data_IF_078359399757
#
_entry.id   IF_078359399757
#
_cell.length_a   1.000
_cell.length_b   1.000
_cell.length_c   1.000
_cell.angle_alpha   90.00
_cell.angle_beta   90.00
_cell.angle_gamma   90.00
#
_symmetry.space_group_name_H-M   'P 1'
#
loop_
_entity.id
_entity.type
_entity.pdbx_description
1 polymer ?
#
# COMPACT_ATOMS: atom_id res chain seq x y z
N UNK A 1 -20.76 11.77 10.83
CA UNK A 1 -21.49 10.32 11.16
C UNK A 1 -20.52 9.73 12.06
N UNK A 2 -21.12 9.29 13.42
CA UNK A 2 -20.27 8.54 14.82
C UNK A 2 -19.69 7.15 14.14
N UNK A 3 -18.45 7.05 14.17
CA UNK A 3 -17.49 5.62 13.64
C UNK A 3 -18.24 4.45 14.08
N UNK A 4 -18.89 4.27 15.33
CA UNK A 4 -18.67 3.30 15.38
C UNK A 4 -20.47 3.04 15.34
N UNK A 5 -21.48 3.71 14.94
CA UNK A 5 -22.34 3.21 14.14
C UNK A 5 -22.39 2.88 12.68
N UNK A 6 -21.58 2.49 12.27
CA UNK A 6 -21.06 2.03 10.51
C UNK A 6 -21.67 0.52 10.64
N UNK A 7 -22.16 -0.15 9.45
CA UNK A 7 -22.41 -1.03 9.28
C UNK A 7 -21.50 -2.44 8.98
N UNK A 8 -21.46 -3.29 9.58
CA UNK A 8 -20.55 -4.38 9.29
C UNK A 8 -21.15 -5.77 9.03
N UNK A 9 -20.53 -6.57 8.39
CA UNK A 9 -21.05 -7.71 8.02
C UNK A 9 -20.42 -8.66 9.20
N UNK A 10 -20.75 -9.37 10.47
CA UNK A 10 -20.66 -10.38 11.77
C UNK A 10 -21.25 -11.44 10.77
N UNK A 11 -20.43 -13.07 11.50
CA UNK A 11 -20.46 -14.44 10.51
C UNK A 11 -20.64 -15.33 12.41
N UNK A 12 -21.39 -16.14 13.10
CA UNK A 12 -21.05 -17.18 13.90
C UNK A 12 -19.67 -17.78 14.09
N UNK A 13 -19.24 -17.72 12.97
CA UNK A 13 -17.64 -18.30 13.26
C UNK A 13 -17.11 -18.48 11.73
N UNK A 14 -15.88 -19.27 11.92
CA UNK A 14 -14.70 -18.98 10.97
C UNK A 14 -15.45 -19.61 9.61
N UNK A 15 -16.33 -20.55 9.78
CA UNK A 15 -17.23 -21.22 8.39
C UNK A 15 -18.67 -20.82 7.84
N UNK A 16 -18.85 -19.97 8.26
CA UNK A 16 -20.05 -18.99 8.23
C UNK A 16 -19.60 -17.67 7.22
N UNK A 17 -20.18 -18.01 5.97
CA UNK A 17 -20.06 -16.95 4.79
C UNK A 17 -21.22 -15.90 4.35
N UNK A 18 -22.20 -16.26 4.69
CA UNK A 18 -23.52 -15.23 5.03
C UNK A 18 -23.67 -14.30 5.89
N UNK A 19 -23.45 -14.70 7.22
CA UNK A 19 -23.49 -13.60 8.49
C UNK A 19 -24.50 -12.74 8.04
N UNK A 20 -24.57 -11.72 9.28
CA UNK A 20 -25.48 -10.73 9.51
C UNK A 20 -25.21 -9.42 9.52
N UNK A 21 -25.89 -8.40 9.53
CA UNK A 21 -25.35 -6.95 9.27
C UNK A 21 -26.04 -6.32 10.90
N UNK A 22 -24.47 -6.26 11.52
CA UNK A 22 -24.52 -5.27 12.76
C UNK A 22 -23.65 -4.25 12.75
N UNK A 23 -23.94 -3.13 13.91
CA UNK A 23 -23.02 -1.82 13.67
C UNK A 23 -21.94 -2.95 14.73
N UNK A 24 -21.18 -1.42 14.26
CA UNK A 24 -19.75 -1.50 14.95
C UNK A 24 -19.57 -1.67 16.68
N UNK A 25 -20.42 -0.68 16.62
CA UNK A 25 -20.33 -0.75 17.80
C UNK A 25 -20.93 -1.91 19.01
N UNK A 26 -22.48 -2.28 18.55
CA UNK A 26 -22.45 -3.93 18.72
C UNK A 26 -21.63 -4.74 18.56
N UNK A 27 -20.89 -5.17 17.76
CA UNK A 27 -19.66 -6.05 17.53
C UNK A 27 -19.01 -5.77 18.86
N UNK A 28 -17.78 -4.33 18.82
CA UNK A 28 -16.91 -4.12 19.98
C UNK A 28 -17.50 -3.93 21.18
N UNK A 29 -18.54 -3.61 21.73
CA UNK A 29 -18.84 -3.44 23.14
C UNK A 29 -19.64 -4.73 23.73
N UNK A 30 -19.97 -5.63 22.88
CA UNK A 30 -20.48 -6.35 23.31
C UNK A 30 -20.12 -7.41 24.26
N UNK A 31 -20.31 -7.94 25.37
CA UNK A 31 -19.80 -8.66 26.62
C UNK A 31 -20.54 -10.04 26.39
N UNK A 32 -21.29 -10.72 25.82
CA UNK A 32 -21.84 -11.90 25.62
C UNK A 32 -20.91 -13.11 25.75
N UNK A 33 -19.56 -12.73 25.11
CA UNK A 33 -18.62 -13.89 24.93
C UNK A 33 -17.07 -13.97 26.00
N UNK A 34 -17.21 -12.58 27.16
CA UNK A 34 -16.62 -11.58 28.09
C UNK A 34 -16.04 -13.16 28.55
N UNK A 35 -16.60 -13.89 29.43
CA UNK A 35 -16.89 -15.20 30.06
C UNK A 35 -15.95 -16.33 29.54
N UNK A 36 -16.36 -16.20 27.99
CA UNK A 36 -16.29 -17.51 27.10
C UNK A 36 -14.68 -17.45 26.72
N UNK A 37 -14.00 -15.90 26.64
CA UNK A 37 -13.09 -15.82 26.17
C UNK A 37 -12.25 -15.61 27.41
N UNK A 38 -12.52 -15.26 28.66
CA UNK A 38 -11.65 -15.08 29.37
C UNK A 38 -11.40 -16.44 29.73
N UNK A 39 -11.99 -17.77 29.86
CA UNK A 39 -11.89 -19.02 30.17
C UNK A 39 -10.95 -19.65 28.96
N UNK A 40 -11.10 -19.03 28.24
CA UNK A 40 -10.51 -19.46 26.49
C UNK A 40 -9.03 -19.33 26.89
N UNK A 41 -8.74 -17.96 27.74
CA UNK A 41 -7.20 -17.19 27.41
C UNK A 41 -6.42 -18.46 28.70
N UNK A 42 -7.21 -18.94 29.58
CA UNK A 42 -5.83 -19.94 30.72
C UNK A 42 -5.90 -21.15 29.97
N UNK A 43 -6.39 -21.57 28.73
CA UNK A 43 -6.12 -22.87 27.88
C UNK A 43 -4.58 -22.78 27.58
N UNK A 44 -3.75 -23.77 28.33
CA UNK A 44 -2.93 -23.71 27.77
C UNK A 44 -2.43 -24.37 26.14
N UNK A 45 -3.05 -25.16 25.95
CA UNK A 45 -2.99 -26.02 24.46
C UNK A 45 -3.81 -25.25 23.14
N UNK A 46 -2.69 -24.93 22.41
CA UNK A 46 -3.22 -24.49 21.38
C UNK A 46 -4.17 -24.66 20.70
N UNK A 47 -4.13 -26.08 20.44
CA UNK A 47 -5.20 -26.56 19.32
C UNK A 47 -6.65 -26.84 20.21
N UNK A 48 -7.01 -26.79 21.25
CA UNK A 48 -8.31 -26.60 22.27
C UNK A 48 -8.50 -25.17 22.34
N UNK A 49 -7.77 -24.09 22.41
CA UNK A 49 -7.92 -22.60 22.73
C UNK A 49 -8.44 -22.97 21.01
N UNK A 50 -7.09 -22.91 19.92
CA UNK A 50 -7.90 -22.63 18.41
C UNK A 50 -9.32 -23.44 18.53
N UNK A 51 -9.67 -24.18 18.91
CA UNK A 51 -10.90 -25.07 18.78
C UNK A 51 -12.12 -23.80 19.16
N UNK A 52 -12.00 -23.69 20.38
CA UNK A 52 -12.64 -22.21 20.68
C UNK A 52 -12.91 -21.24 19.83
N UNK A 53 -11.46 -20.26 19.73
CA UNK A 53 -11.75 -19.23 18.50
C UNK A 53 -12.56 -19.25 17.19
N UNK A 54 -12.27 -20.35 16.78
CA UNK A 54 -13.18 -20.72 15.42
C UNK A 54 -14.89 -20.93 15.72
N UNK A 55 -15.47 -20.93 17.11
CA UNK A 55 -16.27 -20.34 17.22
C UNK A 55 -16.96 -19.57 17.68
N UNK A 56 -16.25 -18.37 17.65
CA UNK A 56 -16.53 -17.03 18.61
C UNK A 56 -16.94 -15.99 17.11
N UNK A 57 -17.95 -15.25 17.38
CA UNK A 57 -18.20 -14.20 16.72
C UNK A 57 -16.61 -13.97 15.45
N UNK A 58 -16.88 -13.91 14.00
CA UNK A 58 -16.24 -13.20 13.20
C UNK A 58 -16.80 -11.37 12.83
N UNK A 59 -16.24 -11.19 12.05
CA UNK A 59 -16.50 -9.50 11.20
C UNK A 59 -15.40 -8.95 10.65
N UNK A 60 -16.51 -8.46 9.43
CA UNK A 60 -15.57 -7.80 8.11
C UNK A 60 -15.61 -6.67 8.76
N UNK A 61 -14.44 -6.45 9.12
CA UNK A 61 -14.68 -4.73 9.59
C UNK A 61 -15.07 -3.86 8.33
N UNK A 62 -14.35 -3.91 7.65
CA UNK A 62 -14.25 -2.99 6.36
C UNK A 62 -15.28 -3.24 5.04
N UNK A 63 -16.56 -3.68 5.94
CA UNK A 63 -17.70 -3.69 5.35
C UNK A 63 -18.62 -4.47 5.28
N UNK A 64 -19.94 -4.19 4.09
CA UNK A 64 -21.23 -5.20 4.12
C UNK A 64 -20.91 -5.98 2.83
N UNK A 65 -20.96 -7.39 3.00
CA UNK A 65 -20.63 -8.45 1.86
C UNK A 65 -22.06 -9.14 2.17
N UNK A 66 -22.74 -9.01 0.51
CA UNK A 66 -23.50 -10.19 0.51
C UNK A 66 -23.77 -10.56 -1.18
N UNK A 67 -24.17 -11.69 -1.41
CA UNK A 67 -24.93 -12.62 -0.49
C UNK A 67 -24.32 -13.33 0.18
N UNK A 68 -22.67 -13.39 0.01
CA UNK A 68 -21.60 -14.19 0.86
C UNK A 68 -20.90 -13.18 0.63
N UNK A 69 -19.45 -13.82 2.29
CA UNK A 69 -17.99 -12.71 2.28
C UNK A 69 -17.11 -13.11 0.79
N UNK A 70 -17.22 -12.10 -0.09
CA UNK A 70 -16.51 -12.29 -1.03
C UNK A 70 -16.18 -10.97 -1.47
N UNK A 71 -14.78 -10.44 -2.07
CA UNK A 71 -14.74 -9.40 -2.97
C UNK A 71 -15.21 -8.84 -4.01
N UNK A 72 -15.91 -9.68 -4.47
CA UNK A 72 -16.71 -9.07 -5.85
C UNK A 72 -18.53 -8.89 -5.29
N UNK A 73 -18.46 -9.36 -4.10
CA UNK A 73 -19.53 -9.55 -2.75
C UNK A 73 -19.82 -7.79 -2.11
N UNK A 74 -18.89 -7.22 -1.56
CA UNK A 74 -18.65 -6.04 -1.01
C UNK A 74 -20.40 -4.78 -1.65
N UNK A 75 -21.21 -5.12 -0.63
CA UNK A 75 -22.36 -4.29 -1.24
C UNK A 75 -21.91 -2.55 -0.50
N UNK A 76 -21.13 -1.96 0.83
CA UNK A 76 -20.91 -1.08 1.11
C UNK A 76 -20.24 -1.26 1.85
N UNK A 77 -19.13 0.25 1.83
CA UNK A 77 -17.55 -0.19 2.85
C UNK A 77 -18.28 0.70 3.61
N UNK A 78 -17.66 -0.24 4.93
CA UNK A 78 -17.64 0.81 6.10
C UNK A 78 -16.72 2.02 6.36
N UNK A 79 -15.93 2.00 5.75
CA UNK A 79 -14.80 3.32 5.59
C UNK A 79 -13.68 2.86 6.82
N UNK A 80 -13.47 1.80 7.60
CA UNK A 80 -12.42 1.24 8.05
C UNK A 80 -11.76 -0.06 8.11
N UNK A 81 -10.17 0.25 8.38
CA UNK A 81 -9.63 -1.44 8.45
C UNK A 81 -9.29 -1.60 9.91
N UNK A 82 -9.41 -3.39 10.17
CA UNK A 82 -8.25 -3.58 11.03
C UNK A 82 -7.49 -4.01 10.73
N UNK A 83 -6.12 -3.42 11.92
CA UNK A 83 -4.81 -4.05 11.66
C UNK A 83 -4.63 -5.07 13.11
N UNK A 84 -3.63 -6.03 13.22
CA UNK A 84 -3.35 -6.65 13.73
C UNK A 84 -1.83 -6.73 14.14
N UNK A 85 -1.63 -6.64 15.67
CA UNK A 85 -0.67 -7.25 16.08
C UNK A 85 0.00 -8.31 17.07
N UNK A 86 0.70 -9.33 16.52
CA UNK A 86 0.64 -10.36 17.49
C UNK A 86 1.89 -10.47 17.92
N UNK A 87 2.42 -11.68 19.16
CA UNK A 87 3.48 -11.87 19.60
C UNK A 87 4.42 -12.47 18.80
N UNK A 88 3.94 -13.03 17.57
CA UNK A 88 4.84 -14.20 16.81
C UNK A 88 5.54 -13.25 15.89
N UNK A 89 5.08 -12.32 15.37
CA UNK A 89 5.75 -11.26 14.53
C UNK A 89 6.46 -10.05 15.27
N UNK A 90 6.27 -10.34 16.29
CA UNK A 90 6.10 -8.89 17.29
C UNK A 90 7.11 -9.31 18.88
N UNK A 91 8.14 -10.17 18.58
CA UNK A 91 8.87 -10.75 19.71
C UNK A 91 9.57 -10.09 20.90
N UNK A 92 9.53 -8.84 20.76
CA UNK A 92 9.98 -7.58 21.46
C UNK A 92 9.11 -7.30 22.29
N UNK A 93 7.63 -7.26 21.94
CA UNK A 93 6.88 -6.02 22.36
C UNK A 93 6.14 -7.73 23.73
N UNK A 94 7.00 -7.38 24.79
CA UNK A 94 6.23 -7.73 26.41
C UNK A 94 5.09 -7.11 27.09
N UNK A 95 4.94 -6.54 27.06
CA UNK A 95 3.82 -5.10 27.42
C UNK A 95 2.66 -5.00 26.58
N UNK A 96 1.66 -5.36 26.03
CA UNK A 96 0.95 -5.36 24.61
C UNK A 96 -0.54 -4.07 25.86
N UNK A 97 -0.38 -4.10 26.66
CA UNK A 97 -1.24 -2.69 27.61
C UNK A 97 -0.50 -1.26 26.95
N UNK A 98 0.82 -1.53 27.84
CA UNK A 98 1.67 -0.36 27.83
C UNK A 98 1.93 0.09 26.32
N UNK A 99 1.89 -1.05 24.99
CA UNK A 99 1.89 -0.30 23.82
C UNK A 99 0.40 0.33 23.23
N UNK A 100 -0.68 -0.76 23.37
CA UNK A 100 -2.09 -0.04 23.74
C UNK A 100 -1.82 1.85 23.88
N UNK A 101 -1.29 1.93 25.18
CA UNK A 101 -1.52 3.56 25.64
C UNK A 101 -0.19 3.82 24.52
N UNK A 102 0.88 3.92 24.09
CA UNK A 102 1.43 4.57 23.60
C UNK A 102 0.82 4.64 21.83
N UNK A 103 0.35 3.83 21.48
CA UNK A 103 -0.58 3.80 20.04
C UNK A 103 -1.45 5.16 20.49
N UNK A 104 -1.98 5.26 21.51
CA UNK A 104 -2.92 6.67 21.80
C UNK A 104 -2.69 7.50 21.48
N UNK A 105 -1.41 7.99 20.90
CA UNK A 105 -1.20 9.42 20.34
C UNK A 105 -1.30 9.62 19.11
N UNK A 106 -1.95 8.14 18.19
CA UNK A 106 -1.78 8.26 16.77
C UNK A 106 -3.62 8.80 16.71
N UNK A 107 -3.46 10.06 15.53
CA UNK A 107 -5.08 10.28 15.90
C UNK A 107 -6.03 9.47 14.91
N UNK A 108 -5.28 8.93 14.42
CA UNK A 108 -6.18 7.61 13.17
C UNK A 108 -6.51 6.42 14.01
N UNK A 109 -6.22 6.26 15.36
CA UNK A 109 -6.77 4.90 16.14
C UNK A 109 -7.77 5.45 16.47
N UNK A 110 -8.63 4.80 16.08
CA UNK A 110 -10.15 4.76 16.63
C UNK A 110 -10.51 3.95 18.00
N UNK A 111 -9.84 2.76 17.84
CA UNK A 111 -10.21 1.59 18.56
C UNK A 111 -9.05 0.73 19.03
N UNK A 112 -8.62 0.20 19.91
CA UNK A 112 -7.57 -0.20 19.98
C UNK A 112 -8.07 -1.25 21.33
N UNK A 113 -7.52 -2.49 20.92
CA UNK A 113 -8.04 -3.52 22.25
C UNK A 113 -7.14 -4.50 22.39
N UNK A 114 -6.99 -5.17 23.37
CA UNK A 114 -6.28 -6.74 23.23
C UNK A 114 -6.94 -7.49 22.64
N UNK A 115 -6.11 -8.75 21.60
CA UNK A 115 -6.62 -9.66 20.29
C UNK A 115 -7.73 -10.87 21.63
N UNK A 116 -8.08 -11.16 20.55
CA UNK A 116 -9.43 -12.51 21.79
C UNK A 116 -8.24 -13.90 22.36
N UNK A 117 -7.04 -13.53 22.79
CA UNK A 117 -6.03 -14.56 22.92
C UNK A 117 -5.50 -13.85 24.15
N UNK A 118 -5.43 -11.94 24.13
CA UNK A 118 -4.29 -11.43 25.01
C UNK A 118 -2.92 -11.51 24.87
N UNK A 119 -2.67 -12.01 23.65
CA UNK A 119 -1.01 -12.13 23.02
C UNK A 119 -0.82 -11.23 21.77
N UNK A 120 -1.73 -10.00 21.80
CA UNK A 120 -1.59 -9.40 20.99
C UNK A 120 -2.55 -8.04 21.39
N UNK A 121 -2.67 -6.91 20.16
CA UNK A 121 -3.79 -5.96 20.12
C UNK A 121 -3.90 -6.04 18.55
N UNK A 122 -5.61 -5.39 18.47
CA UNK A 122 -5.48 -5.13 16.85
C UNK A 122 -6.62 -3.69 17.21
N UNK A 123 -6.23 -2.91 15.82
CA UNK A 123 -6.79 -1.62 16.37
C UNK A 123 -7.90 -1.30 14.94
N UNK A 124 -8.05 -0.47 15.31
CA UNK A 124 -9.39 0.00 13.72
C UNK A 124 -9.20 1.36 13.89
N UNK A 125 -9.00 1.34 12.46
CA UNK A 125 -8.37 2.94 11.64
C UNK A 125 -9.49 3.40 10.61
N UNK A 126 -10.29 4.46 10.75
CA UNK A 126 -11.10 5.12 9.36
C UNK A 126 -10.11 5.45 8.08
N UNK A 127 -10.49 4.85 7.20
CA UNK A 127 -10.01 5.26 5.98
C UNK A 127 -10.40 6.36 5.13
N UNK A 128 -9.34 6.71 4.89
CA UNK A 128 -10.02 8.18 4.22
C UNK A 128 -10.28 7.91 2.37
N UNK A 129 -9.54 6.87 1.68
CA UNK A 129 -9.90 6.16 0.64
C UNK A 129 -10.52 4.33 0.88
N UNK A 130 -11.79 3.63 1.26
CA UNK A 130 -11.83 2.72 1.64
C UNK A 130 -12.02 1.84 -0.02
N UNK A 131 -11.57 2.24 -0.89
CA UNK A 131 -11.83 1.35 -2.30
C UNK A 131 -10.36 1.33 -2.69
N UNK A 132 -9.76 1.74 -1.45
CA UNK A 132 -7.79 1.99 -1.90
C UNK A 132 -7.32 0.97 -0.74
N UNK A 133 -8.16 -0.01 -0.15
CA UNK A 133 -8.14 -0.74 0.81
C UNK A 133 -6.70 -0.90 1.35
N UNK A 134 -5.94 -1.73 0.18
CA UNK A 134 -5.01 -3.00 -0.07
C UNK A 134 -3.76 -1.36 0.15
N UNK A 135 -3.83 -0.50 -0.84
CA UNK A 135 -2.75 1.18 -0.84
C UNK A 135 -2.73 1.20 0.24
N UNK A 136 -3.78 1.95 1.10
CA UNK A 136 -3.71 2.37 2.43
C UNK A 136 -3.60 1.51 3.18
N UNK A 137 -3.00 -0.05 3.46
CA UNK A 137 -3.06 -0.64 3.92
C UNK A 137 -1.73 -0.98 4.22
N UNK A 138 -0.71 -0.90 2.85
CA UNK A 138 0.61 -0.92 2.69
C UNK A 138 1.12 -0.22 3.06
N UNK A 139 0.60 1.15 2.97
CA UNK A 139 1.43 2.09 3.90
C UNK A 139 1.45 2.51 5.23
N UNK A 140 -0.13 1.86 5.96
CA UNK A 140 -0.07 1.57 7.14
C UNK A 140 1.23 0.66 7.44
N UNK A 141 1.25 -0.65 6.56
CA UNK A 141 2.48 -1.30 7.57
C UNK A 141 4.05 -0.51 7.04
N UNK A 142 4.26 0.13 6.58
CA UNK A 142 5.50 0.83 6.13
C UNK A 142 5.65 2.03 7.52
N UNK A 143 4.42 2.59 8.02
CA UNK A 143 4.18 3.76 8.95
C UNK A 143 4.23 3.10 10.25
N UNK A 144 3.79 1.93 10.31
CA UNK A 144 4.29 0.71 11.53
C UNK A 144 5.46 0.08 11.53
N UNK A 145 5.65 0.06 10.78
CA UNK A 145 7.22 -0.52 10.45
C UNK A 145 8.28 0.33 10.85
N UNK A 146 8.11 1.65 10.33
CA UNK A 146 9.37 3.16 10.77
C UNK A 146 9.21 3.32 12.41
N UNK A 147 7.72 2.22 13.69
CA UNK A 147 7.68 2.56 14.56
C UNK A 147 8.25 1.25 15.47
N UNK A 148 8.63 -0.06 14.31
CA UNK A 148 8.88 -1.09 14.98
C UNK A 148 8.14 -1.99 15.72
N UNK A 149 6.93 -1.66 14.91
CA UNK A 149 5.77 -2.68 15.10
C UNK A 149 5.33 -3.04 13.45
N UNK A 150 5.43 -4.22 13.34
CA UNK A 150 4.48 -5.60 12.40
C UNK A 150 3.33 -5.46 12.35
N UNK A 151 2.75 -5.15 11.66
CA UNK A 151 0.97 -5.60 10.89
C UNK A 151 1.00 -6.66 10.54
N UNK A 152 0.01 -8.00 11.07
CA UNK A 152 -0.36 -8.88 10.19
C UNK A 152 -1.09 -8.74 8.71
N UNK A 153 0.29 -9.22 7.41
CA UNK A 153 0.04 -8.84 6.32
C UNK A 153 -1.55 -9.73 5.98
N UNK A 154 -1.74 -10.63 6.59
CA UNK A 154 -3.93 -10.43 6.03
C UNK A 154 -4.84 -9.68 6.28
N UNK A 155 -4.50 -8.66 7.04
CA UNK A 155 -5.00 -7.29 7.17
C UNK A 155 -5.67 -6.49 5.87
N UNK A 156 -4.54 -6.89 4.92
CA UNK A 156 -4.29 -6.46 3.49
C UNK A 156 -5.78 -6.86 2.86
N UNK A 157 -6.18 -7.72 2.58
CA UNK A 157 -7.48 -8.46 2.45
C UNK A 157 -8.99 -8.02 3.05
N UNK A 158 -9.87 -7.05 2.15
CA UNK A 158 -10.64 -6.27 2.59
C UNK A 158 -11.83 -7.09 3.38
N UNK A 159 -11.70 -8.74 2.76
CA UNK A 159 -12.84 -9.46 3.24
C UNK A 159 -12.49 -10.08 4.93
N UNK A 160 -11.13 -10.01 5.46
CA UNK A 160 -10.87 -9.90 6.48
C UNK A 160 -11.44 -10.18 7.61
N UNK A 161 -11.79 -11.62 8.44
CA UNK A 161 -12.24 -11.60 9.49
C UNK A 161 -11.20 -11.35 10.98
N UNK A 162 -12.13 -10.30 11.74
CA UNK A 162 -11.34 -10.40 13.28
C UNK A 162 -12.37 -11.45 14.40
N UNK A 163 -11.57 -12.09 14.92
CA UNK A 163 -12.56 -12.81 15.93
C UNK A 163 -12.74 -11.78 16.79
N UNK A 164 -14.15 -11.83 17.45
CA UNK A 164 -14.94 -10.94 18.52
C UNK A 164 -13.48 -11.04 19.88
N UNK A 165 -13.25 -10.23 20.35
CA UNK A 165 -12.56 -9.80 21.58
C UNK A 165 -12.97 -9.06 22.71
N UNK A 166 -12.22 -9.46 24.15
CA UNK A 166 -12.97 -8.66 25.34
C UNK A 166 -11.83 -8.15 25.74
N UNK A 167 -11.91 -6.95 26.30
CA UNK A 167 -11.12 -6.37 26.89
C UNK A 167 -11.41 -5.05 28.03
N UNK A 168 -11.09 -5.10 29.00
CA UNK A 168 -11.72 -4.40 29.99
C UNK A 168 -11.76 -3.03 29.96
N UNK A 169 -10.34 -2.33 29.19
CA UNK A 169 -9.99 -1.00 29.32
C UNK A 169 -9.71 -0.70 27.35
N UNK A 170 -10.28 -0.73 26.48
CA UNK A 170 -10.08 -1.13 25.38
C UNK A 170 -10.01 0.79 25.35
N UNK A 171 -9.12 1.20 24.26
CA UNK A 171 -8.70 2.47 24.08
C UNK A 171 -9.44 2.87 23.05
N UNK A 172 -10.64 3.94 23.28
CA UNK A 172 -11.38 4.43 22.67
C UNK A 172 -11.38 6.26 21.77
N UNK A 173 -11.32 6.25 20.62
CA UNK A 173 -11.63 7.49 20.13
C UNK A 173 -12.66 8.24 19.42
N UNK A 174 -13.75 8.50 19.68
CA UNK A 174 -14.84 9.20 18.79
C UNK A 174 -14.32 10.04 17.54
N UNK A 175 -13.39 10.92 17.39
CA UNK A 175 -12.77 11.91 17.11
C UNK A 175 -12.07 11.40 15.97
N UNK A 176 -11.52 10.46 15.77
CA UNK A 176 -10.60 9.87 15.07
C UNK A 176 -10.38 10.25 13.63
N UNK A 177 -9.44 10.41 13.07
CA UNK A 177 -9.30 11.16 11.70
C UNK A 177 -9.33 10.07 10.78
N UNK A 178 -9.54 10.53 9.71
CA UNK A 178 -9.54 9.11 8.96
C UNK A 178 -7.94 9.20 8.15
N UNK A 179 -7.71 7.94 7.96
CA UNK A 179 -6.04 8.15 7.57
C UNK A 179 -5.89 8.03 5.98
N UNK A 180 -5.16 9.22 5.84
CA UNK A 180 -5.08 10.01 4.28
C UNK A 180 -3.58 8.87 3.68
N UNK A 181 -3.31 7.94 4.24
CA UNK A 181 -1.70 7.46 3.41
C UNK A 181 -2.20 6.39 2.26
N UNK A 182 -1.28 6.67 1.21
CA UNK A 182 -1.97 5.55 0.10
C UNK A 182 -0.29 5.25 -0.77
N UNK A 183 -0.12 3.66 -0.43
CA UNK A 183 1.10 3.58 -1.42
C UNK A 183 1.17 3.09 -2.62
N UNK A 184 1.90 4.01 -3.33
CA UNK A 184 2.33 3.81 -4.85
C UNK A 184 3.24 2.93 -5.32
N UNK A 185 3.33 1.88 -5.69
CA UNK A 185 3.86 1.51 -6.18
C UNK A 185 5.05 2.24 -7.26
N UNK A 186 6.10 1.33 -6.94
CA UNK A 186 7.34 2.36 -7.74
C UNK A 186 7.53 1.62 -8.63
N UNK A 187 7.24 2.22 -9.86
CA UNK A 187 7.20 1.66 -11.07
C UNK A 187 8.01 0.29 -11.39
N UNK A 188 7.04 -0.61 -12.13
CA UNK A 188 7.93 -2.05 -11.89
C UNK A 188 9.27 -1.94 -12.77
N UNK A 189 10.44 -2.21 -12.43
CA UNK A 189 11.49 -2.39 -13.20
C UNK A 189 11.40 -3.52 -13.84
N UNK A 190 10.58 -3.03 -15.46
CA UNK A 190 10.66 -4.23 -16.10
C UNK A 190 12.04 -4.24 -16.73
N UNK A 191 12.64 -5.81 -16.91
CA UNK A 191 13.78 -5.74 -17.59
C UNK A 191 13.22 -6.04 -18.80
N UNK A 192 14.04 -5.56 -20.07
CA UNK A 192 14.15 -5.61 -21.15
C UNK A 192 15.49 -5.75 -21.43
N UNK A 193 15.49 -7.10 -21.86
CA UNK A 193 16.94 -7.65 -22.18
C UNK A 193 17.35 -7.09 -23.56
N UNK A 194 18.12 -6.23 -23.77
CA UNK A 194 18.89 -5.63 -25.18
C UNK A 194 20.10 -6.77 -25.04
N UNK A 195 20.26 -7.77 -26.50
CA UNK A 195 21.41 -8.38 -26.12
C UNK A 195 22.50 -7.78 -26.14
N UNK A 196 23.60 -8.19 -26.14
CA UNK A 196 25.12 -8.12 -25.80
C UNK A 196 25.83 -7.08 -27.26
N UNK A 197 26.11 -5.92 -26.92
CA UNK A 197 26.49 -4.68 -27.59
C UNK A 197 28.08 -4.80 -27.47
N UNK A 198 28.76 -5.07 -28.64
CA UNK A 198 30.22 -4.66 -28.74
C UNK A 198 30.11 -2.82 -28.68
N UNK A 199 30.49 -2.18 -27.78
CA UNK A 199 30.28 -0.48 -27.47
C UNK A 199 31.02 0.34 -28.38
N UNK A 200 30.37 0.42 -29.46
CA UNK A 200 30.63 1.82 -30.46
C UNK A 200 29.60 2.48 -31.21
N UNK A 201 28.51 2.29 -31.04
CA UNK A 201 26.73 2.71 -31.53
C UNK A 201 26.16 2.76 -30.32
N UNK A 202 26.36 4.41 -29.61
CA UNK A 202 25.62 4.94 -28.89
C UNK A 202 24.21 4.92 -29.39
N UNK A 203 23.56 5.43 -31.08
CA UNK A 203 22.91 5.84 -31.32
C UNK A 203 21.79 4.49 -31.45
N UNK A 204 21.91 3.01 -31.98
CA UNK A 204 21.13 2.11 -32.03
C UNK A 204 21.00 1.72 -30.35
N UNK A 205 21.95 1.93 -29.23
CA UNK A 205 21.16 1.51 -28.03
C UNK A 205 20.48 2.66 -27.46
N UNK A 206 20.44 4.34 -27.88
CA UNK A 206 19.29 5.11 -27.35
C UNK A 206 18.10 4.77 -28.45
N UNK A 207 18.13 4.35 -29.62
CA UNK A 207 17.04 4.23 -29.95
C UNK A 207 16.01 2.88 -29.48
N UNK A 208 16.66 1.69 -29.23
CA UNK A 208 16.32 0.60 -28.43
C UNK A 208 15.54 1.12 -27.08
N UNK A 209 16.47 2.01 -26.60
CA UNK A 209 15.92 2.47 -25.37
C UNK A 209 14.15 3.10 -25.67
N UNK A 210 14.29 4.21 -26.80
CA UNK A 210 13.46 4.83 -27.23
C UNK A 210 12.13 4.12 -27.68
N UNK A 211 12.08 2.90 -28.43
CA UNK A 211 11.57 2.07 -28.78
C UNK A 211 10.88 1.36 -27.55
N UNK A 212 11.42 0.72 -26.41
CA UNK A 212 10.86 0.62 -25.38
C UNK A 212 9.95 1.71 -24.86
N UNK A 213 10.28 2.74 -24.62
CA UNK A 213 9.54 3.84 -23.59
C UNK A 213 8.67 4.11 -24.70
N UNK A 214 8.64 4.04 -25.78
CA UNK A 214 7.25 4.36 -26.66
C UNK A 214 6.27 3.75 -26.59
N UNK A 215 6.57 2.09 -26.53
CA UNK A 215 5.95 0.78 -26.45
C UNK A 215 5.43 0.67 -24.99
N UNK A 216 6.10 1.14 -24.57
CA UNK A 216 5.52 1.02 -22.84
C UNK A 216 4.71 2.06 -22.35
N UNK A 217 4.71 3.05 -22.88
CA UNK A 217 4.00 4.50 -22.71
C UNK A 217 5.30 5.31 -21.48
N UNK A 218 6.19 4.99 -21.20
CA UNK A 218 7.28 4.79 -19.80
C UNK A 218 7.45 6.44 -19.55
N UNK A 219 6.61 7.34 -19.28
CA UNK A 219 7.27 8.60 -18.91
C UNK A 219 8.52 8.80 -18.15
N UNK A 220 9.79 9.24 -18.70
CA UNK A 220 11.22 9.18 -18.23
C UNK A 220 11.29 10.89 -17.75
N UNK A 221 10.56 11.40 -18.05
CA UNK A 221 10.47 13.42 -18.40
C UNK A 221 9.50 13.40 -17.08
N UNK A 222 8.93 12.97 -16.25
CA UNK A 222 8.39 13.26 -15.05
C UNK A 222 8.27 14.53 -14.66
N UNK A 223 9.62 15.56 -14.58
CA UNK A 223 9.31 16.97 -13.69
C UNK A 223 10.19 17.31 -15.15
N UNK A 224 9.90 19.01 -14.98
CA UNK A 224 11.14 20.03 -15.86
C UNK A 224 12.42 19.73 -15.40
N UNK A 225 12.66 19.35 -14.48
CA UNK A 225 14.27 18.92 -14.15
C UNK A 225 14.86 17.83 -15.18
N UNK A 226 13.78 16.98 -14.72
CA UNK A 226 14.56 15.48 -15.43
C UNK A 226 13.98 15.42 -17.35
N UNK A 227 12.94 16.26 -17.41
CA UNK A 227 13.16 16.34 -19.35
C UNK A 227 14.14 17.45 -19.81
N UNK A 228 14.58 18.20 -18.68
CA UNK A 228 15.64 18.91 -19.11
C UNK A 228 17.15 18.07 -19.31
N UNK A 229 17.12 16.97 -18.20
CA UNK A 229 18.17 16.25 -17.91
C UNK A 229 18.33 15.32 -19.23
N UNK A 230 17.53 14.71 -19.97
CA UNK A 230 16.90 13.93 -20.96
C UNK A 230 16.93 14.57 -22.23
N UNK A 231 16.65 16.34 -22.38
CA UNK A 231 17.08 16.85 -23.70
C UNK A 231 18.53 16.90 -23.52
N UNK A 232 18.81 16.97 -22.35
CA UNK A 232 20.86 17.18 -22.18
C UNK A 232 21.44 16.36 -22.66
N UNK A 233 21.34 15.33 -22.37
CA UNK A 233 21.96 14.17 -22.59
C UNK A 233 22.03 13.57 -24.01
N UNK A 234 20.50 13.64 -24.11
CA UNK A 234 20.16 13.05 -26.16
C UNK A 234 20.83 13.87 -27.05
N UNK A 235 21.09 15.52 -26.69
CA UNK A 235 21.85 16.48 -27.50
C UNK A 235 22.61 16.25 -27.63
N UNK A 236 24.22 15.45 -27.21
CA UNK A 236 25.03 14.97 -26.98
C UNK A 236 25.50 14.28 -28.26
N UNK A 237 24.49 13.91 -29.12
CA UNK A 237 24.00 12.83 -30.39
C UNK A 237 23.86 13.87 -31.06
N UNK A 238 23.75 15.45 -31.23
CA UNK A 238 23.50 16.39 -32.13
C UNK A 238 21.97 16.55 -32.67
N UNK A 239 22.11 16.72 -33.81
CA UNK A 239 20.61 17.00 -34.33
C UNK A 239 19.91 15.75 -34.31
N UNK A 240 20.75 14.42 -34.24
CA UNK A 240 20.17 12.97 -34.71
C UNK A 240 19.35 12.48 -33.42
N UNK A 241 19.87 13.14 -32.00
CA UNK A 241 18.89 12.83 -31.06
C UNK A 241 17.63 13.70 -30.64
N UNK A 242 16.99 14.51 -31.70
CA UNK A 242 16.00 15.32 -31.63
C UNK A 242 14.46 14.21 -31.63
N UNK A 243 14.44 13.53 -32.49
CA UNK A 243 13.81 12.36 -32.53
C UNK A 243 13.40 11.25 -31.58
N UNK A 244 14.65 11.35 -30.94
CA UNK A 244 14.39 10.37 -29.32
C UNK A 244 14.03 11.65 -28.40
N UNK A 245 14.37 12.52 -28.44
CA UNK A 245 13.78 13.68 -27.16
C UNK A 245 12.12 13.90 -27.23
N UNK A 246 11.83 13.96 -28.29
CA UNK A 246 10.04 13.71 -28.85
C UNK A 246 9.55 12.17 -28.59
N UNK A 247 10.39 11.37 -28.72
CA UNK A 247 9.47 10.14 -28.53
C UNK A 247 9.19 10.13 -26.53
N UNK A 248 10.74 10.53 -26.13
CA UNK A 248 10.56 10.52 -24.79
C UNK A 248 9.86 11.37 -24.03
N UNK A 249 9.28 12.83 -25.01
CA UNK A 249 8.62 13.48 -23.95
C UNK A 249 7.22 13.35 -24.75
N UNK A 250 6.90 12.52 -25.48
CA UNK A 250 5.55 12.03 -26.12
C UNK A 250 5.06 11.27 -24.39
N UNK A 251 5.42 10.69 -23.74
CA UNK A 251 5.02 9.51 -22.90
C UNK A 251 4.44 10.76 -21.89
N UNK A 252 4.54 11.97 -22.09
CA UNK A 252 3.87 12.81 -20.52
C UNK A 252 2.55 13.59 -21.20
N UNK A 253 1.96 13.31 -20.21
CA UNK A 253 0.58 14.47 -20.72
C UNK A 253 0.88 15.47 -20.90
N UNK A 254 1.51 16.24 -20.30
CA UNK A 254 1.64 17.79 -21.13
C UNK A 254 2.45 18.37 -21.97
N UNK A 255 3.04 17.31 -22.92
CA UNK A 255 3.90 17.05 -24.03
C UNK A 255 3.64 18.14 -24.93
N UNK A 256 4.44 18.86 -25.65
CA UNK A 256 3.89 20.05 -26.71
C UNK A 256 4.80 20.01 -27.27
N UNK A 257 4.98 19.51 -29.09
CA UNK A 257 6.07 19.35 -29.67
C UNK A 257 6.57 20.99 -29.94
N UNK A 258 6.09 21.91 -29.80
CA UNK A 258 6.66 23.07 -30.12
C UNK A 258 7.35 23.61 -29.18
N UNK A 259 7.24 23.41 -28.07
CA UNK A 259 7.97 23.74 -26.94
C UNK A 259 9.51 22.39 -26.75
N UNK A 260 9.04 21.56 -26.74
CA UNK A 260 9.79 20.14 -26.73
C UNK A 260 11.28 20.94 -28.01
N UNK A 261 10.62 21.28 -29.12
CA UNK A 261 11.36 21.58 -30.68
C UNK A 261 12.26 22.51 -30.10
N UNK A 262 11.92 23.51 -29.29
CA UNK A 262 12.42 24.93 -29.20
C UNK A 262 13.44 24.61 -27.81
N UNK A 263 12.90 23.92 -26.98
CA UNK A 263 14.07 23.04 -25.93
C UNK A 263 15.33 22.82 -26.52
N UNK A 264 15.16 21.94 -27.20
CA UNK A 264 15.84 21.13 -28.01
C UNK A 264 16.88 21.87 -28.82
N UNK A 265 16.76 22.61 -29.32
CA UNK A 265 17.34 23.60 -30.51
C UNK A 265 17.96 24.46 -29.50
N UNK A 266 17.58 24.83 -28.00
CA UNK A 266 18.69 25.55 -27.26
C UNK A 266 19.68 24.90 -26.37
N UNK A 267 19.21 23.74 -26.09
CA UNK A 267 20.11 22.81 -25.80
C UNK A 267 21.41 22.15 -26.28
N UNK A 268 20.78 22.34 -27.80
CA UNK A 268 22.52 22.05 -28.87
C UNK A 268 23.22 23.46 -29.01
N UNK A 269 22.43 24.45 -28.93
CA UNK A 269 23.70 25.79 -28.27
C UNK A 269 24.09 25.76 -27.59
N UNK A 270 23.94 25.46 -26.52
CA UNK A 270 24.56 25.45 -25.31
C UNK A 270 25.19 24.22 -25.31
N UNK A 271 26.90 24.31 -24.64
CA UNK A 271 27.87 23.47 -24.87
C UNK A 271 27.73 22.79 -23.18
N UNK A 272 26.92 22.50 -22.57
CA UNK A 272 26.62 21.43 -21.77
C UNK A 272 27.69 20.77 -21.31
N UNK A 273 29.29 20.80 -21.20
CA UNK A 273 30.45 20.06 -21.00
C UNK A 273 30.37 19.18 -19.93
N UNK A 274 29.23 19.15 -18.95
CA UNK A 274 29.01 18.02 -17.99
C UNK A 274 27.98 17.02 -18.17
N UNK A 275 27.49 17.13 -18.88
CA UNK A 275 26.59 15.84 -19.78
C UNK A 275 26.66 14.88 -20.35
N UNK A 276 26.74 13.51 -20.53
CA UNK A 276 27.19 12.56 -21.30
C UNK A 276 26.16 11.69 -21.56
N UNK A 277 26.00 10.40 -23.09
CA UNK A 277 24.60 9.91 -23.16
C UNK A 277 24.57 9.18 -22.26
N UNK A 278 25.90 8.61 -21.03
CA UNK A 278 25.50 7.78 -20.65
C UNK A 278 24.87 8.37 -19.29
N UNK A 279 24.39 9.61 -18.82
CA UNK A 279 23.27 10.30 -18.31
C UNK A 279 21.83 9.78 -18.89
N UNK A 280 21.55 9.71 -20.03
CA UNK A 280 19.96 9.13 -20.72
C UNK A 280 20.18 7.77 -20.64
N UNK A 281 21.33 7.05 -20.25
CA UNK A 281 21.38 5.72 -20.18
C UNK A 281 20.74 5.07 -18.47
N UNK A 282 21.68 6.07 -17.70
CA UNK A 282 21.65 6.12 -16.45
C UNK A 282 19.86 5.98 -16.02
N UNK A 283 19.23 7.31 -16.54
CA UNK A 283 17.92 7.47 -16.23
C UNK A 283 16.83 6.21 -16.69
N UNK A 284 17.49 5.79 -17.94
CA UNK A 284 16.89 4.69 -18.95
C UNK A 284 16.66 3.39 -17.63
N UNK A 285 17.45 3.55 -16.98
CA UNK A 285 17.90 2.29 -15.80
C UNK A 285 17.09 2.60 -14.79
N UNK A 286 17.39 3.59 -14.04
CA UNK A 286 16.20 3.93 -12.98
C UNK A 286 14.69 3.84 -13.34
N UNK A 287 14.00 3.62 -14.67
CA UNK A 287 12.73 2.94 -14.99
C UNK A 287 12.90 1.44 -15.40
N UNK A 288 14.12 1.33 -15.17
CA UNK A 288 14.08 -0.48 -15.58
C UNK A 288 14.62 -1.18 -16.93
N UNK A 289 14.44 0.14 -17.66
CA UNK A 289 15.53 -0.15 -19.37
C UNK A 289 17.09 -0.27 -19.04
N UNK A 290 17.37 -1.25 -19.11
CA UNK A 290 19.20 -1.83 -19.00
C UNK A 290 19.33 -2.19 -20.60
N UNK A 291 20.30 -1.87 -21.25
CA UNK A 291 21.69 -2.42 -21.87
C UNK A 291 22.41 -3.02 -21.38
N UNK A 292 22.44 -3.92 -22.14
CA UNK A 292 24.14 -5.11 -21.29
C UNK A 292 24.52 -4.65 -22.46
N UNK A 293 26.00 -4.90 -21.39
CA UNK A 293 27.56 -4.25 -22.08
C UNK A 293 28.08 -5.76 -21.71
#
# INVERSE_FOLDING_TARGET
MNIFSRQISVYDGVTDNVGRVITLHDFLFSKEYANVIQMMRCIADKEERDKWKRRLPQAAISGVFAPTRAVGNIKQYSGLISIDVDSKENPDITNWEELKTQLAVLPQIAYCSLSVSGKGIFAIIPLRYPQNHLQQFRQLQIDFEKMGITIDKACSDITRMRCMSYDEHPLINMNAIPYEGVYVEPPRKVFYPLGDFNGNDDLLAVEKCCEIISRTGTDVTVSYEQWMKVGCSLATLGEDGRPFFHICSQQNQDYNELKTDKLFSNLLKRNYQSVSIGTFFWICRQYGIRIHS
#
